data_IF_371906469971
#
_entry.id   IF_371906469971
#
_cell.length_a   1.000
_cell.length_b   1.000
_cell.length_c   1.000
_cell.angle_alpha   90.00
_cell.angle_beta   90.00
_cell.angle_gamma   90.00
#
_symmetry.space_group_name_H-M   'P 1'
#
loop_
_entity.id
_entity.type
_entity.pdbx_description
1 polymer ?
#
# COMPACT_ATOMS: atom_id res chain seq x y z
N UNK A 1 -9.80 43.74 -4.10
CA UNK A 1 -9.53 45.62 -3.87
C UNK A 1 -10.68 45.88 -5.05
N UNK A 2 -11.75 46.81 -5.09
CA UNK A 2 -12.06 47.80 -5.80
C UNK A 2 -11.29 48.93 -6.47
N UNK A 3 -9.81 48.79 -6.55
CA UNK A 3 -9.10 49.92 -6.55
C UNK A 3 -8.18 49.45 -4.92
N UNK A 4 -7.32 50.68 -4.25
CA UNK A 4 -7.19 50.53 -3.38
C UNK A 4 -7.67 50.14 -1.92
N UNK A 5 -8.73 50.34 -2.48
CA UNK A 5 -10.04 49.98 -1.54
C UNK A 5 -10.08 47.90 -0.80
N UNK A 6 -9.95 48.31 0.05
CA UNK A 6 -10.33 46.58 0.85
C UNK A 6 -11.81 47.00 0.47
N UNK A 7 -12.35 45.50 0.36
CA UNK A 7 -13.86 45.81 0.22
C UNK A 7 -14.38 44.55 1.24
N UNK A 8 -13.96 43.32 1.25
CA UNK A 8 -14.27 41.95 2.22
C UNK A 8 -12.81 41.77 2.64
N UNK A 9 -13.23 41.78 4.03
CA UNK A 9 -11.74 41.32 4.40
C UNK A 9 -10.30 42.80 4.40
N UNK A 10 -9.17 42.09 5.13
CA UNK A 10 -8.07 42.97 5.15
C UNK A 10 -7.30 42.23 4.31
N UNK A 11 -6.00 42.48 4.23
CA UNK A 11 -4.56 41.81 3.92
C UNK A 11 -4.07 41.30 5.49
N UNK A 12 -4.19 42.01 6.47
CA UNK A 12 -4.16 41.18 7.63
C UNK A 12 -5.25 41.10 8.80
N UNK A 13 -6.33 40.66 8.08
CA UNK A 13 -7.36 39.65 8.61
C UNK A 13 -8.37 39.59 7.74
N UNK A 14 -8.20 38.64 6.97
CA UNK A 14 -8.98 37.96 5.23
C UNK A 14 -10.24 37.68 6.32
N UNK A 15 -11.43 37.75 5.29
CA UNK A 15 -12.84 37.20 5.40
C UNK A 15 -12.99 36.20 5.86
N UNK A 16 -13.39 35.37 6.82
CA UNK A 16 -13.76 34.19 6.54
C UNK A 16 -15.06 33.55 6.41
N UNK A 17 -15.48 33.30 5.23
CA UNK A 17 -16.86 32.57 5.06
C UNK A 17 -16.53 30.76 5.41
N UNK A 18 -17.83 30.15 5.98
CA UNK A 18 -17.84 28.68 6.25
C UNK A 18 -18.49 28.15 4.95
N UNK A 19 -18.48 27.02 4.91
CA UNK A 19 -18.59 26.00 4.18
C UNK A 19 -20.59 25.50 4.32
N UNK A 20 -20.86 25.13 4.09
CA UNK A 20 -22.51 24.04 3.75
C UNK A 20 -22.17 22.90 4.41
N UNK A 21 -23.05 22.68 5.45
CA UNK A 21 -22.24 21.55 6.66
C UNK A 21 -22.43 20.36 5.64
N UNK A 22 -21.62 19.49 5.02
CA UNK A 22 -21.59 18.36 4.88
C UNK A 22 -21.37 18.91 2.99
N UNK A 23 -21.06 19.68 2.55
CA UNK A 23 -20.84 20.70 1.00
C UNK A 23 -18.83 21.19 1.10
N UNK A 24 -18.70 20.99 -0.48
CA UNK A 24 -17.47 21.86 -0.45
C UNK A 24 -17.90 23.21 -0.70
N UNK A 25 -18.94 23.86 -0.62
CA UNK A 25 -19.20 25.07 -0.83
C UNK A 25 -19.15 26.00 0.40
N UNK A 26 -19.15 27.33 -0.06
CA UNK A 26 -19.31 28.69 0.88
C UNK A 26 -20.96 28.63 1.44
N UNK A 27 -21.16 28.94 2.59
CA UNK A 27 -22.44 29.59 3.01
C UNK A 27 -22.85 31.08 1.98
N UNK A 28 -24.18 31.24 1.84
CA UNK A 28 -24.67 32.20 1.53
C UNK A 28 -23.81 33.34 2.05
N UNK A 29 -23.30 34.40 1.94
CA UNK A 29 -22.60 35.57 3.27
C UNK A 29 -23.32 36.74 1.95
N UNK A 30 -23.89 37.66 2.87
CA UNK A 30 -24.29 39.16 2.14
C UNK A 30 -22.79 39.83 2.01
N UNK A 31 -21.75 39.61 2.58
CA UNK A 31 -20.87 40.41 2.21
C UNK A 31 -19.78 39.92 1.17
N UNK A 32 -20.40 38.80 0.26
CA UNK A 32 -19.60 38.67 -0.86
C UNK A 32 -20.77 39.10 -2.12
N UNK A 33 -22.07 39.66 -1.64
CA UNK A 33 -23.20 40.50 -2.86
C UNK A 33 -21.94 41.58 -2.94
N UNK A 34 -21.50 41.17 -4.42
CA UNK A 34 -20.66 42.56 -4.53
C UNK A 34 -21.01 43.24 -5.59
N UNK A 35 -20.95 44.85 -5.92
CA UNK A 35 -21.58 45.69 -7.55
C UNK A 35 -21.02 45.04 -8.14
N UNK A 36 -21.32 45.14 -9.27
CA UNK A 36 -21.04 45.10 -11.25
C UNK A 36 -19.48 45.83 -10.89
N UNK A 37 -18.37 45.31 -10.80
CA UNK A 37 -17.07 45.85 -10.91
C UNK A 37 -15.82 44.97 -11.38
N UNK A 38 -14.37 45.96 -11.30
CA UNK A 38 -13.13 45.16 -11.59
C UNK A 38 -13.03 44.83 -10.30
N UNK A 39 -12.79 43.19 -9.75
CA UNK A 39 -11.90 42.90 -8.54
C UNK A 39 -10.48 42.13 -8.60
N UNK A 40 -10.35 42.59 -7.19
CA UNK A 40 -8.75 41.78 -7.23
C UNK A 40 -8.99 40.74 -5.81
N UNK A 41 -8.51 39.64 -6.06
CA UNK A 41 -8.92 38.74 -4.73
C UNK A 41 -7.14 38.74 -4.74
N UNK A 42 -6.75 38.76 -3.28
CA UNK A 42 -5.30 39.05 -2.89
C UNK A 42 -5.10 38.44 -2.02
N UNK A 43 -6.14 37.49 -1.21
CA UNK A 43 -5.49 36.37 -0.47
C UNK A 43 -6.17 35.11 -0.61
N UNK A 44 -6.08 33.76 -0.19
CA UNK A 44 -6.76 32.62 -0.57
C UNK A 44 -5.97 31.54 0.25
N UNK A 45 -6.94 31.17 1.44
CA UNK A 45 -7.03 30.04 2.05
C UNK A 45 -7.82 28.72 2.52
N UNK A 46 -7.62 27.99 2.87
CA UNK A 46 -8.70 26.97 3.29
C UNK A 46 -8.48 26.30 4.53
N UNK A 47 -9.28 25.85 5.02
CA UNK A 47 -8.85 25.45 6.71
C UNK A 47 -9.82 24.55 7.10
N UNK A 48 -9.43 23.12 7.59
CA UNK A 48 -10.01 22.42 7.99
C UNK A 48 -11.18 22.44 9.23
N UNK A 49 -11.65 21.35 9.48
CA UNK A 49 -12.50 21.58 10.99
C UNK A 49 -12.13 22.33 12.69
N UNK A 50 -11.20 21.49 12.69
CA UNK A 50 -10.78 21.93 13.67
C UNK A 50 -9.75 23.69 13.96
N UNK A 51 -9.17 24.24 12.91
CA UNK A 51 -8.64 25.43 12.63
C UNK A 51 -6.99 25.22 11.80
N UNK A 52 -6.68 24.35 11.52
CA UNK A 52 -5.60 23.89 10.81
C UNK A 52 -5.45 24.26 8.98
N UNK A 53 -4.20 25.24 8.37
CA UNK A 53 -4.92 25.39 7.41
C UNK A 53 -3.99 24.07 6.59
N UNK A 54 -5.50 23.70 5.22
CA UNK A 54 -4.63 22.45 4.24
C UNK A 54 -4.90 23.22 3.52
N UNK A 55 -4.91 24.16 2.72
CA UNK A 55 -4.46 24.99 1.38
C UNK A 55 -4.32 26.39 1.29
N UNK A 56 -3.12 26.69 0.41
CA UNK A 56 -3.03 27.98 0.58
C UNK A 56 -2.75 28.56 -0.84
N UNK A 57 -3.44 29.32 -1.07
CA UNK A 57 -3.05 30.01 -2.56
C UNK A 57 -1.49 31.03 -2.41
N UNK A 58 -0.19 30.81 -3.17
CA UNK A 58 1.12 31.82 -3.31
C UNK A 58 0.43 32.96 -3.82
N UNK A 59 1.17 33.71 -3.46
CA UNK A 59 1.59 35.37 -4.09
C UNK A 59 2.57 35.80 -4.67
N UNK A 60 2.73 36.37 -5.95
CA UNK A 60 3.63 36.45 -7.44
C UNK A 60 4.79 37.47 -6.51
N UNK A 61 5.81 36.84 -6.51
CA UNK A 61 7.21 37.04 -5.88
C UNK A 61 7.23 36.86 -4.27
N UNK A 62 6.62 35.81 -4.09
CA UNK A 62 6.04 35.35 -2.66
C UNK A 62 7.47 33.36 -3.16
N UNK A 63 8.25 33.16 -1.99
CA UNK A 63 8.83 32.06 -2.43
C UNK A 63 8.56 30.83 -2.92
N UNK A 64 7.14 30.91 -2.48
CA UNK A 64 5.95 29.79 -3.01
C UNK A 64 5.09 29.95 -4.45
N UNK A 65 5.57 31.26 -4.76
CA UNK A 65 4.89 31.90 -6.14
C UNK A 65 5.15 31.46 -7.37
N UNK A 66 6.31 30.75 -7.37
CA UNK A 66 7.36 29.99 -8.62
C UNK A 66 6.36 28.38 -8.89
N UNK A 67 5.80 28.30 -7.82
CA UNK A 67 4.97 26.87 -7.90
C UNK A 67 3.62 26.51 -8.61
N UNK A 68 3.07 27.86 -8.54
CA UNK A 68 1.71 27.56 -9.28
C UNK A 68 1.71 28.46 -10.75
N UNK A 69 0.69 28.28 -11.77
CA UNK A 69 0.95 28.65 -13.01
C UNK A 69 -0.10 30.09 -13.05
N UNK A 70 -0.71 30.65 -12.08
CA UNK A 70 -1.36 32.12 -11.88
C UNK A 70 -1.61 32.25 -10.65
N UNK A 71 -0.36 32.60 -9.67
CA UNK A 71 -0.31 33.13 -8.41
C UNK A 71 -1.22 34.36 -8.23
N UNK A 72 -1.16 34.76 -7.11
CA UNK A 72 -2.26 36.30 -6.42
C UNK A 72 -1.62 37.16 -7.17
N UNK A 73 -1.44 38.57 -7.24
CA UNK A 73 -3.44 38.50 -6.50
C UNK A 73 -4.09 38.29 -8.33
N UNK A 74 -5.36 37.92 -8.16
CA UNK A 74 -6.33 37.15 -9.03
C UNK A 74 -7.67 38.52 -9.65
N UNK A 75 -7.43 38.96 -10.89
CA UNK A 75 -8.26 39.63 -11.11
C UNK A 75 -9.70 39.13 -11.81
N UNK A 76 -10.51 39.79 -11.06
CA UNK A 76 -11.93 39.53 -11.64
C UNK A 76 -12.76 40.60 -12.02
N UNK A 77 -13.71 40.46 -13.19
CA UNK A 77 -14.91 41.43 -14.00
C UNK A 77 -16.07 40.41 -13.47
N UNK A 78 -16.67 41.22 -12.98
CA UNK A 78 -18.32 40.62 -11.93
C UNK A 78 -18.69 42.01 -12.87
N UNK A 79 -20.07 41.29 -13.33
CA UNK A 79 -20.69 42.21 -14.28
C UNK A 79 -22.52 41.63 -13.74
N UNK A 80 -23.72 42.55 -14.13
CA UNK A 80 -24.98 42.81 -12.99
C UNK A 80 -25.01 41.31 -13.78
N UNK A 81 -25.68 40.31 -12.55
CA UNK A 81 -26.72 39.20 -12.70
C UNK A 81 -25.61 38.18 -13.44
N UNK A 82 -24.19 38.00 -12.98
CA UNK A 82 -23.00 36.57 -13.32
C UNK A 82 -22.65 36.34 -12.03
N UNK A 83 -23.43 34.87 -11.70
CA UNK A 83 -22.08 34.41 -10.84
C UNK A 83 -20.69 33.86 -11.52
N UNK A 84 -20.09 34.60 -10.66
CA UNK A 84 -18.19 34.72 -11.20
C UNK A 84 -17.73 33.44 -10.87
N UNK A 85 -17.35 32.74 -11.43
CA UNK A 85 -16.23 31.32 -10.92
C UNK A 85 -14.71 31.83 -11.56
N UNK A 86 -14.20 31.60 -10.37
CA UNK A 86 -12.42 32.08 -10.79
C UNK A 86 -12.01 31.08 -10.07
N UNK A 87 -10.90 29.88 -10.70
CA UNK A 87 -9.67 28.99 -10.73
C UNK A 87 -8.85 29.94 -9.95
N UNK A 88 -8.66 29.33 -8.60
CA UNK A 88 -7.30 29.36 -8.08
C UNK A 88 -6.61 28.31 -7.37
N UNK A 89 -5.26 28.75 -8.06
CA UNK A 89 -4.18 27.10 -7.70
C UNK A 89 -3.67 27.64 -5.92
N UNK A 90 -3.65 26.41 -5.75
CA UNK A 90 -3.45 26.41 -4.20
C UNK A 90 -1.76 25.15 -3.85
N UNK A 91 -1.38 26.03 -3.08
CA UNK A 91 -0.14 24.36 -2.33
C UNK A 91 -1.30 24.08 -1.28
N UNK A 92 -1.19 22.30 -1.60
CA UNK A 92 -1.51 21.62 -0.43
C UNK A 92 -0.66 21.64 0.45
N UNK A 93 -0.75 21.64 1.99
CA UNK A 93 0.49 21.03 3.28
C UNK A 93 -0.44 20.18 4.06
N UNK A 94 -0.27 18.90 3.52
CA UNK A 94 -1.20 17.67 4.03
C UNK A 94 -0.05 16.73 3.80
N UNK A 95 0.19 15.75 4.62
CA UNK A 95 1.10 14.64 4.89
C UNK A 95 0.71 13.47 4.87
N UNK A 96 0.40 12.77 3.50
CA UNK A 96 -0.32 11.93 3.09
C UNK A 96 -1.33 10.69 3.58
N UNK A 97 -3.20 11.75 3.02
CA UNK A 97 -3.74 10.34 3.42
C UNK A 97 -4.89 10.39 2.38
N UNK A 98 -5.74 9.48 2.55
CA UNK A 98 -7.21 9.16 1.83
C UNK A 98 -6.96 8.70 0.49
N UNK A 99 -7.39 7.51 -0.31
CA UNK A 99 -8.01 6.88 -1.24
C UNK A 99 -9.71 6.70 -0.53
N UNK A 100 -10.55 7.34 -0.79
CA UNK A 100 -11.66 6.65 -1.42
C UNK A 100 -12.80 8.15 -1.38
N UNK A 101 -14.44 7.52 -2.10
CA UNK A 101 -15.13 8.64 -2.93
C UNK A 101 -15.06 9.91 -3.11
N UNK A 102 -15.75 9.81 -4.39
CA UNK A 102 -16.18 11.52 -4.94
C UNK A 102 -17.59 11.29 -5.82
N UNK A 103 -18.20 11.57 -6.51
CA UNK A 103 -17.96 13.51 -6.49
C UNK A 103 -19.85 14.09 -6.72
N UNK A 104 -19.39 15.90 -6.61
CA UNK A 104 -19.13 16.42 -7.28
C UNK A 104 -19.46 18.06 -7.07
N UNK A 105 -18.31 18.95 -7.09
CA UNK A 105 -17.74 18.98 -8.21
C UNK A 105 -16.81 21.07 -8.12
N UNK A 106 -15.60 20.55 -8.43
CA UNK A 106 -14.60 21.81 -8.65
C UNK A 106 -13.83 20.88 -9.52
N UNK A 107 -13.07 21.50 -10.34
CA UNK A 107 -12.25 21.48 -11.39
C UNK A 107 -10.74 21.93 -11.54
N UNK A 108 -10.16 20.51 -10.27
CA UNK A 108 -9.16 21.13 -9.69
C UNK A 108 -7.74 20.20 -10.64
N UNK A 109 -7.06 20.78 -11.00
CA UNK A 109 -6.08 20.67 -12.03
C UNK A 109 -4.70 20.22 -10.95
N UNK A 110 -4.93 19.10 -10.44
CA UNK A 110 -4.13 18.46 -9.54
C UNK A 110 -2.66 17.78 -9.99
N UNK A 111 -1.58 18.76 -10.18
CA UNK A 111 -0.35 18.52 -10.69
C UNK A 111 0.32 17.64 -9.70
N UNK A 112 0.48 15.96 -9.78
CA UNK A 112 1.34 15.29 -8.74
C UNK A 112 2.67 15.06 -8.65
N UNK A 113 3.03 15.21 -7.70
CA UNK A 113 4.54 15.03 -7.77
C UNK A 113 4.88 14.18 -6.82
N UNK A 114 5.80 13.59 -6.98
CA UNK A 114 6.52 12.32 -6.68
C UNK A 114 8.35 12.33 -6.28
N UNK A 115 8.05 12.28 -4.80
CA UNK A 115 9.53 12.52 -4.43
C UNK A 115 10.22 11.25 -4.81
N UNK A 116 12.02 11.71 -5.21
CA UNK A 116 12.90 10.47 -5.72
C UNK A 116 14.08 11.47 -5.21
N UNK A 117 14.62 9.92 -4.68
CA UNK A 117 16.00 10.31 -4.00
C UNK A 117 17.67 9.55 -4.29
N UNK A 118 18.38 10.12 -4.68
CA UNK A 118 19.73 9.96 -4.97
C UNK A 118 20.84 9.23 -3.98
N UNK A 119 21.28 8.52 -4.17
CA UNK A 119 22.53 8.36 -2.87
C UNK A 119 23.65 7.93 -3.94
N UNK A 120 25.13 8.53 -3.17
CA UNK A 120 25.95 7.52 -4.26
C UNK A 120 27.40 7.34 -3.18
N UNK A 121 28.01 6.54 -3.80
CA UNK A 121 29.12 6.23 -3.18
C UNK A 121 30.33 6.20 -4.08
N UNK A 122 31.88 6.26 -4.15
CA UNK A 122 32.91 6.51 -5.11
C UNK A 122 34.10 5.79 -4.59
N UNK A 123 34.12 4.92 -5.44
CA UNK A 123 35.53 3.61 -5.51
C UNK A 123 36.65 4.29 -6.53
N UNK A 124 37.90 4.90 -5.31
CA UNK A 124 39.24 5.33 -6.19
C UNK A 124 39.42 4.02 -6.68
N UNK A 125 40.31 4.04 -8.29
CA UNK A 125 41.06 2.48 -8.76
C UNK A 125 42.29 1.60 -7.58
N UNK A 126 42.43 2.33 -5.89
CA UNK A 126 42.83 1.73 -5.03
C UNK A 126 41.59 0.73 -3.77
N UNK A 127 40.25 0.61 -4.46
CA UNK A 127 39.35 -0.43 -4.05
C UNK A 127 39.17 -0.11 -2.45
N UNK A 128 39.10 0.79 -2.43
CA UNK A 128 38.33 1.43 -0.89
C UNK A 128 37.15 2.31 -1.18
N UNK A 129 35.67 2.11 -1.00
CA UNK A 129 34.36 2.80 -0.96
C UNK A 129 34.20 3.80 -0.05
N UNK A 130 34.08 4.71 -0.60
CA UNK A 130 33.70 5.86 0.21
C UNK A 130 32.65 6.57 -0.21
N UNK A 131 31.79 7.37 0.71
CA UNK A 131 30.39 7.92 0.62
C UNK A 131 30.95 9.82 -0.31
N UNK A 132 29.90 9.51 -1.53
CA UNK A 132 30.13 10.19 -3.02
C UNK A 132 30.19 11.97 -2.12
N UNK A 133 30.85 12.95 -3.00
CA UNK A 133 30.36 14.20 -3.32
C UNK A 133 29.68 14.12 -4.37
N UNK A 134 28.60 15.03 -4.72
CA UNK A 134 27.82 15.00 -6.20
C UNK A 134 26.49 15.65 -6.22
N UNK A 135 26.77 15.98 -7.66
CA UNK A 135 25.34 17.04 -7.90
C UNK A 135 24.60 16.42 -8.95
N UNK A 136 23.17 16.81 -8.83
CA UNK A 136 22.60 15.69 -9.37
C UNK A 136 21.78 17.19 -10.07
N UNK A 137 21.23 16.91 -11.62
CA UNK A 137 20.91 17.62 -12.73
C UNK A 137 19.56 16.70 -13.06
N UNK A 138 18.69 17.53 -13.59
CA UNK A 138 17.34 16.31 -13.69
C UNK A 138 16.57 17.14 -15.00
N UNK A 139 15.92 16.94 -16.18
CA UNK A 139 15.07 17.09 -17.66
C UNK A 139 14.22 16.59 -17.66
N UNK A 140 12.69 17.54 -18.62
CA UNK A 140 11.76 16.87 -18.76
C UNK A 140 12.21 15.86 -19.96
N UNK A 141 12.02 15.01 -20.21
CA UNK A 141 12.26 14.08 -22.02
C UNK A 141 13.30 13.36 -21.34
N UNK A 142 13.49 12.40 -22.53
CA UNK A 142 14.78 11.35 -22.49
C UNK A 142 16.12 11.76 -22.52
N UNK A 143 16.29 13.18 -22.31
CA UNK A 143 17.56 13.37 -22.74
C UNK A 143 18.08 15.08 -21.95
N UNK A 144 19.38 15.49 -21.85
CA UNK A 144 19.71 16.65 -21.32
C UNK A 144 19.25 18.07 -22.24
N UNK A 145 18.39 17.50 -23.70
CA UNK A 145 18.30 18.51 -24.54
C UNK A 145 16.75 18.86 -24.35
N UNK A 146 16.20 18.62 -22.92
CA UNK A 146 14.93 18.50 -22.80
C UNK A 146 14.49 20.02 -21.38
N UNK A 147 13.66 20.57 -21.12
CA UNK A 147 13.30 21.46 -19.64
C UNK A 147 14.16 20.89 -18.99
N UNK A 148 14.72 22.09 -17.84
CA UNK A 148 15.45 21.41 -17.10
C UNK A 148 14.25 22.03 -15.83
N UNK A 149 14.67 20.95 -14.87
CA UNK A 149 13.56 21.08 -13.66
C UNK A 149 14.67 21.14 -12.37
N UNK A 150 15.84 20.53 -12.46
CA UNK A 150 16.94 21.01 -10.90
C UNK A 150 18.00 20.90 -11.97
N UNK A 151 19.23 21.46 -11.69
CA UNK A 151 20.38 21.39 -12.20
C UNK A 151 22.08 22.23 -10.88
N UNK A 152 22.60 21.03 -11.16
CA UNK A 152 23.53 20.75 -10.20
C UNK A 152 23.37 21.23 -8.27
N UNK A 153 22.24 20.41 -8.20
CA UNK A 153 21.99 20.05 -6.72
C UNK A 153 22.87 19.32 -6.28
N UNK A 154 24.02 20.02 -4.85
CA UNK A 154 25.19 19.49 -4.27
C UNK A 154 24.60 18.84 -3.46
N UNK A 155 25.17 17.59 -3.11
CA UNK A 155 24.71 16.56 -1.75
C UNK A 155 24.91 17.31 -0.66
N UNK A 156 24.52 17.12 0.46
CA UNK A 156 24.95 17.86 1.54
C UNK A 156 25.43 16.71 2.24
N UNK A 157 27.06 17.11 2.27
CA UNK A 157 28.23 15.97 2.22
C UNK A 157 29.00 17.03 3.81
N UNK A 158 29.74 16.31 4.21
CA UNK A 158 30.24 16.73 6.06
C UNK A 158 31.17 15.97 6.47
N UNK A 159 31.92 15.63 7.64
CA UNK A 159 32.43 15.34 8.83
C UNK A 159 31.63 15.17 9.85
N UNK A 160 31.66 13.86 10.83
CA UNK A 160 31.30 13.97 12.36
C UNK A 160 32.07 14.62 13.11
N UNK A 161 31.62 14.42 14.26
CA UNK A 161 32.46 15.37 15.16
C UNK A 161 33.81 14.00 16.17
N UNK A 162 33.40 12.31 15.13
CA UNK A 162 34.37 11.65 15.64
C UNK A 162 35.02 11.16 14.26
N UNK A 163 34.93 12.13 13.43
CA UNK A 163 35.64 12.12 12.24
C UNK A 163 35.49 11.49 11.01
N UNK A 164 34.18 10.80 11.11
CA UNK A 164 33.54 10.03 10.16
C UNK A 164 32.78 11.11 8.98
N UNK A 165 33.17 10.46 7.24
CA UNK A 165 32.11 11.26 6.56
C UNK A 165 31.08 11.11 6.05
N UNK A 166 30.24 11.94 6.18
CA UNK A 166 28.74 11.65 5.86
C UNK A 166 28.80 12.05 4.58
N UNK A 167 27.39 11.69 3.48
CA UNK A 167 26.71 12.86 2.49
C UNK A 167 25.14 12.09 3.18
N UNK A 168 24.25 12.84 3.04
CA UNK A 168 23.25 12.61 2.59
C UNK A 168 22.71 12.00 1.53
N UNK A 169 21.51 11.22 1.30
CA UNK A 169 20.59 11.20 0.46
C UNK A 169 20.00 12.46 -0.40
N UNK A 170 19.64 12.63 -1.56
CA UNK A 170 19.34 14.35 -2.08
C UNK A 170 18.23 13.69 -3.14
N UNK A 171 16.91 14.48 -2.86
CA UNK A 171 15.45 14.06 -2.94
C UNK A 171 15.11 15.36 -3.59
N UNK A 172 13.85 15.16 -4.58
CA UNK A 172 13.73 15.69 -5.45
C UNK A 172 11.94 15.67 -5.76
N UNK A 173 11.04 16.33 -6.07
CA UNK A 173 9.66 16.47 -6.23
C UNK A 173 9.61 16.40 -8.24
N UNK A 174 9.31 15.54 -8.70
CA UNK A 174 9.55 15.11 -9.79
C UNK A 174 8.21 15.28 -10.25
N UNK A 175 7.84 15.87 -11.93
CA UNK A 175 6.38 15.75 -12.45
C UNK A 175 5.79 14.39 -12.20
N UNK A 176 4.30 14.32 -12.28
CA UNK A 176 4.03 13.07 -12.37
C UNK A 176 3.42 13.09 -14.28
N UNK A 177 3.42 11.67 -14.77
CA UNK A 177 3.10 11.11 -15.74
C UNK A 177 1.70 9.90 -15.93
N UNK A 178 1.09 10.12 -17.14
CA UNK A 178 -0.21 9.27 -17.25
C UNK A 178 0.07 8.12 -17.79
N UNK A 179 1.31 7.60 -18.24
CA UNK A 179 1.90 6.51 -18.77
C UNK A 179 2.65 5.59 -17.43
N UNK A 180 2.51 4.67 -17.05
CA UNK A 180 3.48 3.96 -15.95
C UNK A 180 5.10 3.92 -16.33
N UNK A 181 5.12 3.36 -17.65
CA UNK A 181 6.56 2.71 -18.07
C UNK A 181 7.25 3.21 -19.71
N UNK A 182 6.52 4.65 -19.73
CA UNK A 182 7.19 5.60 -20.80
C UNK A 182 8.03 6.00 -19.87
N UNK A 183 9.21 6.39 -20.19
CA UNK A 183 10.35 7.23 -19.48
C UNK A 183 10.30 8.48 -19.99
N UNK A 184 10.20 9.58 -19.50
CA UNK A 184 9.31 10.90 -19.39
C UNK A 184 10.90 12.10 -18.59
N UNK A 185 11.82 11.58 -18.01
CA UNK A 185 12.54 12.18 -17.39
C UNK A 185 14.09 12.06 -17.62
N UNK A 186 15.05 12.74 -17.91
CA UNK A 186 16.35 12.38 -17.32
C UNK A 186 17.28 12.76 -17.03
N UNK A 187 18.34 11.83 -16.03
CA UNK A 187 19.19 12.33 -14.99
C UNK A 187 20.29 12.37 -15.24
N UNK A 188 21.11 13.56 -14.63
CA UNK A 188 22.54 13.92 -14.83
C UNK A 188 23.12 13.67 -13.30
N UNK A 189 23.64 12.57 -12.54
CA UNK A 189 24.90 12.23 -11.35
C UNK A 189 26.00 13.07 -11.97
N UNK A 190 26.49 14.00 -11.42
CA UNK A 190 28.52 14.10 -11.32
C UNK A 190 28.78 14.01 -10.36
N UNK A 191 29.99 13.15 -10.50
CA UNK A 191 30.57 13.20 -9.08
C UNK A 191 31.92 14.43 -8.96
N UNK A 192 31.92 14.86 -7.77
CA UNK A 192 32.45 15.99 -7.21
C UNK A 192 33.79 15.71 -6.34
N UNK A 193 34.43 16.91 -6.39
CA UNK A 193 36.14 16.68 -5.80
C UNK A 193 35.66 16.67 -4.28
N UNK A 194 36.38 15.85 -3.45
CA UNK A 194 36.39 15.64 -1.96
C UNK A 194 37.69 16.01 -1.21
N UNK A 195 38.64 16.85 -1.23
CA UNK A 195 40.00 17.03 -0.83
C UNK A 195 40.18 16.78 0.49
N UNK A 196 38.68 16.45 1.90
CA UNK A 196 39.25 16.50 2.48
C UNK A 196 38.83 14.27 2.60
N UNK A 197 38.33 13.79 1.99
CA UNK A 197 38.26 12.50 2.07
C UNK A 197 38.27 11.81 1.03
N UNK A 198 38.25 11.83 -0.44
CA UNK A 198 39.18 11.21 -1.21
C UNK A 198 39.80 11.46 -1.88
N UNK A 199 39.81 13.14 -1.96
CA UNK A 199 40.86 13.64 -2.94
C UNK A 199 39.98 14.18 -4.18
N UNK A 200 40.48 14.67 -5.27
CA UNK A 200 39.90 14.75 -6.75
C UNK A 200 39.67 13.91 -7.58
N UNK A 201 38.66 13.97 -8.32
CA UNK A 201 38.22 12.87 -9.09
C UNK A 201 38.37 13.10 -10.89
N UNK A 202 38.56 11.90 -11.38
CA UNK A 202 38.57 12.12 -12.85
C UNK A 202 37.49 13.56 -13.49
N UNK A 203 37.86 14.44 -14.17
CA UNK A 203 36.94 15.51 -14.36
C UNK A 203 36.04 15.00 -15.36
N UNK A 204 34.57 15.39 -15.42
CA UNK A 204 33.24 14.51 -16.00
C UNK A 204 33.39 13.04 -15.58
N UNK A 205 33.52 12.97 -14.62
CA UNK A 205 32.68 11.56 -14.04
C UNK A 205 31.14 11.90 -13.72
N UNK A 206 30.18 11.41 -14.99
CA UNK A 206 28.76 11.53 -14.51
C UNK A 206 28.23 9.78 -14.69
N UNK A 207 27.20 9.49 -14.07
CA UNK A 207 26.30 8.51 -13.92
C UNK A 207 25.58 8.91 -14.79
N UNK A 208 23.97 8.52 -15.65
CA UNK A 208 23.01 8.95 -16.56
C UNK A 208 21.98 8.29 -16.50
N UNK A 209 20.80 8.57 -16.57
CA UNK A 209 19.72 7.17 -17.10
C UNK A 209 18.58 8.33 -17.36
N UNK A 210 17.71 7.20 -17.90
CA UNK A 210 15.92 8.21 -17.56
C UNK A 210 15.10 7.13 -16.43
N UNK A 211 14.21 8.25 -16.12
CA UNK A 211 13.13 7.55 -15.33
C UNK A 211 11.87 7.62 -16.38
N UNK A 212 11.31 6.29 -16.05
CA UNK A 212 9.76 6.23 -16.46
C UNK A 212 8.88 6.92 -14.47
N UNK A 213 7.31 6.24 -14.75
CA UNK A 213 6.83 6.25 -13.31
C UNK A 213 6.60 5.16 -12.38
N UNK A 214 7.31 4.26 -13.43
CA UNK A 214 6.96 2.90 -12.64
C UNK A 214 8.66 2.86 -11.91
N UNK A 215 9.78 3.15 -12.43
CA UNK A 215 10.99 3.10 -11.70
C UNK A 215 10.69 4.05 -10.42
N UNK A 216 10.28 5.28 -10.57
CA UNK A 216 9.94 5.90 -9.53
C UNK A 216 9.38 5.50 -8.31
N UNK A 217 7.86 4.81 -8.68
CA UNK A 217 6.90 4.14 -7.22
C UNK A 217 8.27 2.72 -6.79
N UNK A 218 8.70 1.86 -7.77
CA UNK A 218 9.49 1.26 -7.23
C UNK A 218 10.38 1.35 -5.86
N UNK A 219 10.74 2.94 -5.57
CA UNK A 219 11.46 3.36 -4.68
C UNK A 219 10.83 3.53 -3.28
N UNK A 220 9.38 2.70 -3.28
CA UNK A 220 8.58 3.50 -2.54
C UNK A 220 8.26 1.97 -1.42
N UNK A 221 8.84 2.20 0.07
CA UNK A 221 8.56 0.77 1.19
C UNK A 221 7.48 1.40 1.69
N UNK A 222 6.01 0.85 0.91
CA UNK A 222 4.59 1.35 1.63
C UNK A 222 4.37 2.45 1.50
N UNK A 223 3.76 2.82 2.41
CA UNK A 223 3.04 4.33 2.15
C UNK A 223 3.43 5.64 2.78
N UNK A 224 5.31 5.29 3.80
CA UNK A 224 5.41 6.30 4.19
C UNK A 224 6.92 6.34 3.60
N UNK A 225 7.87 5.51 3.64
CA UNK A 225 9.29 5.23 3.13
C UNK A 225 9.74 5.50 1.64
N UNK A 226 10.69 6.89 1.57
CA UNK A 226 11.16 6.79 0.02
C UNK A 226 12.35 5.99 0.18
N UNK A 227 12.77 5.20 -0.59
CA UNK A 227 14.19 4.88 -0.68
C UNK A 227 15.06 5.55 -1.47
N UNK A 228 16.28 5.15 -1.57
CA UNK A 228 17.12 5.71 -2.95
C UNK A 228 17.93 5.12 -3.99
N UNK A 229 17.66 5.77 -4.92
CA UNK A 229 18.75 5.24 -6.32
C UNK A 229 20.29 5.38 -5.87
N UNK A 230 20.56 3.98 -5.95
CA UNK A 230 22.26 3.76 -4.83
C UNK A 230 23.32 3.60 -6.27
N UNK A 231 24.01 5.02 -6.59
CA UNK A 231 24.56 4.89 -7.44
C UNK A 231 25.95 5.14 -6.86
N UNK A 232 26.81 4.03 -7.77
CA UNK A 232 28.25 3.36 -7.21
C UNK A 232 29.38 3.64 -8.12
N UNK A 233 29.96 5.26 -8.14
CA UNK A 233 30.84 5.36 -9.34
C UNK A 233 32.20 4.63 -8.85
N UNK A 234 32.63 3.89 -10.13
CA UNK A 234 33.61 3.16 -10.11
C UNK A 234 34.11 1.96 -9.23
N UNK A 235 32.72 1.94 -8.82
CA UNK A 235 32.65 0.90 -7.79
C UNK A 235 33.11 -0.86 -8.14
N UNK A 236 32.43 -0.50 -10.02
CA UNK A 236 32.25 -1.35 -10.95
C UNK A 236 33.89 -2.80 -10.87
N UNK A 237 33.95 -3.76 -10.54
CA UNK A 237 34.71 -4.45 -10.20
C UNK A 237 35.44 -5.18 -11.94
N UNK A 238 35.88 -4.16 -12.83
CA UNK A 238 36.95 -3.91 -14.01
C UNK A 238 36.53 -4.59 -14.94
N UNK A 239 35.20 -5.43 -15.59
CA UNK A 239 34.64 -5.40 -16.59
C UNK A 239 34.02 -7.08 -16.73
N UNK A 240 33.62 -7.49 -15.78
CA UNK A 240 32.57 -8.43 -16.59
C UNK A 240 30.69 -8.35 -16.09
N UNK A 241 29.92 -8.59 -16.06
CA UNK A 241 28.73 -8.43 -15.74
C UNK A 241 28.85 -8.75 -14.12
N UNK A 242 27.96 -8.05 -13.16
CA UNK A 242 28.28 -8.41 -11.79
C UNK A 242 27.64 -9.81 -11.66
N UNK A 243 29.11 -10.21 -10.48
CA UNK A 243 28.69 -11.21 -10.68
C UNK A 243 27.46 -12.61 -10.58
N UNK A 244 27.69 -13.40 -11.59
CA UNK A 244 26.69 -14.39 -11.35
C UNK A 244 27.25 -15.92 -11.37
N UNK A 245 27.00 -16.31 -9.79
CA UNK A 245 28.27 -17.35 -9.25
C UNK A 245 27.91 -18.99 -10.04
N UNK A 246 26.37 -18.62 -10.15
CA UNK A 246 26.00 -20.18 -10.68
C UNK A 246 25.39 -20.29 -12.44
N UNK A 247 25.56 -19.31 -12.62
CA UNK A 247 25.41 -19.04 -14.30
C UNK A 247 23.82 -19.12 -14.85
N UNK A 248 22.86 -18.17 -13.86
CA UNK A 248 21.73 -18.77 -14.44
C UNK A 248 21.28 -17.42 -15.44
N UNK A 249 21.55 -16.43 -15.24
CA UNK A 249 21.19 -14.74 -15.47
C UNK A 249 20.91 -13.74 -14.93
N UNK A 250 20.59 -13.77 -13.36
CA UNK A 250 20.48 -12.90 -12.53
C UNK A 250 21.95 -12.18 -12.11
N UNK A 251 22.04 -11.08 -11.71
CA UNK A 251 23.40 -11.00 -10.87
C UNK A 251 22.99 -11.33 -9.71
N UNK A 252 24.40 -11.78 -8.56
CA UNK A 252 24.00 -12.03 -7.42
C UNK A 252 23.90 -10.85 -5.98
N UNK A 253 24.03 -9.27 -6.40
CA UNK A 253 23.26 -8.54 -6.29
C UNK A 253 21.87 -7.98 -6.12
N UNK A 254 20.95 -8.80 -7.45
CA UNK A 254 19.50 -8.77 -7.35
C UNK A 254 19.09 -9.97 -7.30
N UNK A 255 19.52 -11.18 -6.90
CA UNK A 255 19.85 -13.12 -7.06
C UNK A 255 19.12 -13.32 -5.57
N UNK A 256 17.79 -14.26 -5.72
CA UNK A 256 17.44 -14.22 -4.34
C UNK A 256 17.94 -15.73 -4.06
N UNK A 257 18.95 -16.56 -4.61
CA UNK A 257 19.45 -17.75 -4.48
C UNK A 257 20.85 -17.67 -5.35
N UNK A 258 21.62 -16.99 -4.61
CA UNK A 258 23.19 -16.72 -5.45
C UNK A 258 24.15 -17.55 -5.85
N UNK A 259 23.64 -19.20 -5.71
CA UNK A 259 24.15 -20.25 -5.41
C UNK A 259 23.42 -21.37 -6.07
N UNK A 260 22.48 -21.22 -6.54
CA UNK A 260 20.95 -22.42 -7.01
C UNK A 260 20.52 -21.57 -7.93
N UNK A 261 21.02 -22.14 -9.42
CA UNK A 261 20.18 -21.45 -10.76
C UNK A 261 18.54 -21.27 -10.54
N UNK A 262 18.24 -20.45 -10.36
CA UNK A 262 16.17 -20.38 -10.97
C UNK A 262 15.95 -18.92 -11.57
N UNK A 263 15.96 -18.95 -12.74
CA UNK A 263 15.83 -18.16 -13.36
C UNK A 263 14.49 -17.11 -14.15
N UNK A 264 13.53 -17.88 -13.24
CA UNK A 264 12.35 -16.99 -13.16
C UNK A 264 11.98 -16.12 -11.45
N UNK A 265 13.17 -16.50 -10.83
CA UNK A 265 12.80 -15.66 -9.63
C UNK A 265 11.53 -15.74 -8.68
N UNK A 266 11.38 -17.16 -8.41
CA UNK A 266 10.29 -17.48 -7.79
C UNK A 266 10.42 -17.47 -6.32
N UNK A 267 9.93 -17.05 -5.25
CA UNK A 267 9.67 -16.59 -3.73
C UNK A 267 8.00 -16.88 -3.68
N UNK A 268 7.50 -17.80 -3.29
CA UNK A 268 6.51 -18.63 -2.86
C UNK A 268 5.56 -17.84 -1.48
N UNK A 269 6.46 -16.89 -0.83
CA UNK A 269 6.42 -16.55 0.52
C UNK A 269 6.43 -14.99 1.24
N UNK A 270 7.95 -14.75 0.44
CA UNK A 270 7.75 -13.28 0.36
C UNK A 270 8.73 -12.98 0.89
N UNK A 271 9.86 -13.79 1.36
CA UNK A 271 10.88 -13.75 2.63
C UNK A 271 12.62 -13.09 1.82
N UNK A 272 12.33 -13.17 0.77
CA UNK A 272 13.84 -12.56 -0.31
C UNK A 272 14.82 -13.68 -0.59
N UNK A 273 14.40 -15.45 -0.38
CA UNK A 273 15.13 -16.38 -0.92
C UNK A 273 14.24 -16.86 -1.15
N UNK A 274 15.19 -17.59 -2.80
CA UNK A 274 13.86 -18.16 -3.45
C UNK A 274 13.05 -19.78 -3.38
N UNK A 275 13.00 -20.07 -3.75
CA UNK A 275 11.92 -21.11 -3.98
C UNK A 275 13.07 -22.53 -4.29
N UNK A 276 14.07 -22.37 -4.76
CA UNK A 276 15.27 -22.80 -5.10
C UNK A 276 16.38 -23.51 -4.02
N UNK A 277 16.54 -22.67 -3.23
CA UNK A 277 17.42 -22.40 -2.54
C UNK A 277 17.17 -22.08 -0.65
N UNK A 278 15.69 -21.82 -0.80
CA UNK A 278 15.05 -22.06 0.31
C UNK A 278 14.95 -22.98 1.20
N UNK A 279 14.96 -23.44 2.41
CA UNK A 279 14.86 -24.47 3.24
C UNK A 279 13.40 -24.82 3.76
N UNK A 280 12.77 -23.91 3.27
CA UNK A 280 11.25 -23.37 3.88
C UNK A 280 10.13 -23.19 3.02
N UNK A 281 9.38 -23.45 1.77
CA UNK A 281 9.32 -22.28 0.56
C UNK A 281 7.81 -22.53 0.82
N UNK A 282 7.43 -22.06 1.59
CA UNK A 282 5.85 -21.47 2.16
C UNK A 282 5.76 -21.26 3.36
N UNK A 283 6.85 -20.72 3.62
CA UNK A 283 6.86 -20.40 5.59
C UNK A 283 7.95 -19.35 5.16
N UNK A 284 7.68 -17.77 4.98
CA UNK A 284 8.99 -16.62 5.26
C UNK A 284 9.87 -16.80 6.42
N UNK A 285 11.48 -18.01 6.21
CA UNK A 285 12.12 -17.27 7.44
C UNK A 285 13.37 -16.43 6.91
N UNK A 286 13.75 -15.54 6.86
CA UNK A 286 14.92 -14.86 6.05
C UNK A 286 16.59 -15.19 6.57
N UNK A 287 16.14 -15.48 7.70
CA UNK A 287 17.70 -15.85 8.32
C UNK A 287 17.84 -17.71 7.62
N UNK A 288 17.10 -18.36 7.37
CA UNK A 288 17.30 -19.47 6.75
C UNK A 288 17.30 -20.57 8.13
N UNK A 289 16.50 -20.43 9.21
CA UNK A 289 16.72 -21.03 10.60
C UNK A 289 16.22 -22.47 10.18
N UNK A 290 16.59 -23.44 10.10
CA UNK A 290 15.93 -24.86 10.47
C UNK A 290 15.11 -25.03 11.68
N UNK A 291 15.09 -24.09 12.85
CA UNK A 291 13.82 -24.30 13.71
C UNK A 291 12.93 -23.29 13.06
N UNK A 292 12.80 -22.80 12.20
CA UNK A 292 11.38 -21.98 11.35
C UNK A 292 10.84 -23.39 10.78
N UNK A 293 11.33 -24.40 9.82
CA UNK A 293 11.04 -25.10 9.29
C UNK A 293 10.97 -26.09 10.13
N UNK A 294 11.02 -26.20 11.34
CA UNK A 294 10.94 -27.38 12.71
C UNK A 294 9.32 -26.75 13.41
N UNK A 295 9.06 -25.43 13.64
CA UNK A 295 7.58 -24.65 14.00
C UNK A 295 6.63 -24.85 12.72
N UNK A 296 6.74 -25.45 11.45
CA UNK A 296 6.14 -26.56 11.04
C UNK A 296 5.33 -27.22 11.76
N UNK A 297 4.06 -27.46 11.96
CA UNK A 297 3.45 -29.12 11.49
C UNK A 297 3.50 -28.67 9.90
N UNK A 298 4.07 -30.35 9.87
CA UNK A 298 4.48 -30.24 8.18
C UNK A 298 3.59 -29.70 7.11
N UNK A 299 3.96 -29.57 5.78
CA UNK A 299 4.04 -29.29 4.30
C UNK A 299 2.21 -30.39 4.31
N UNK A 300 1.57 -31.12 4.80
CA UNK A 300 0.30 -31.63 4.99
C UNK A 300 -0.86 -31.25 5.08
N UNK A 301 -0.43 -29.59 6.02
CA UNK A 301 -0.93 -29.12 6.36
C UNK A 301 -2.21 -27.89 5.50
N UNK A 302 -3.52 -27.84 5.34
CA UNK A 302 -4.04 -27.62 4.78
C UNK A 302 -5.61 -26.37 5.16
N UNK A 303 -6.21 -25.56 4.46
CA UNK A 303 -6.79 -25.16 5.18
C UNK A 303 -8.40 -25.92 4.52
N UNK A 304 -9.21 -25.79 5.62
CA UNK A 304 -10.14 -27.32 6.12
C UNK A 304 -11.55 -26.48 6.08
N UNK A 305 -12.41 -26.59 5.32
CA UNK A 305 -13.85 -25.95 5.08
C UNK A 305 -14.66 -27.33 5.17
N UNK A 306 -15.87 -26.79 6.44
CA UNK A 306 -16.88 -28.13 6.43
C UNK A 306 -17.96 -28.17 5.38
N UNK A 307 -18.84 -28.89 4.56
CA UNK A 307 -19.47 -28.75 3.25
C UNK A 307 -21.00 -28.24 4.00
N UNK A 308 -21.75 -27.56 3.19
CA UNK A 308 -22.79 -26.76 3.73
C UNK A 308 -23.20 -26.07 2.27
N UNK A 309 -24.93 -25.88 2.59
CA UNK A 309 -25.68 -25.36 1.35
C UNK A 309 -25.37 -23.98 1.11
N UNK A 310 -24.85 -23.29 1.31
CA UNK A 310 -24.41 -21.77 1.35
C UNK A 310 -22.95 -21.58 1.17
N UNK A 311 -22.59 -21.49 -0.28
CA UNK A 311 -21.30 -21.21 -1.45
C UNK A 311 -21.03 -19.27 0.14
N UNK A 312 -19.73 -19.28 0.82
CA UNK A 312 -19.29 -17.86 1.51
C UNK A 312 -19.32 -16.55 0.54
N UNK A 313 -19.00 -17.20 -0.84
CA UNK A 313 -18.88 -16.74 -2.16
C UNK A 313 -20.44 -15.37 -2.69
N UNK A 314 -21.42 -16.29 -1.98
CA UNK A 314 -22.63 -15.71 -2.50
C UNK A 314 -23.01 -14.45 -1.41
N UNK A 315 -22.10 -14.81 -0.04
CA UNK A 315 -22.14 -13.37 0.37
C UNK A 315 -21.49 -12.20 0.43
N UNK A 316 -22.17 -11.07 0.28
CA UNK A 316 -21.58 -9.59 -0.30
C UNK A 316 -20.94 -9.19 0.84
N UNK A 317 -19.73 -10.07 1.42
CA UNK A 317 -18.62 -9.68 1.97
C UNK A 317 -17.31 -9.17 0.81
N UNK A 318 -16.57 -8.01 1.32
CA UNK A 318 -15.52 -7.50 0.64
C UNK A 318 -14.54 -8.14 0.41
N UNK A 319 -14.24 -9.21 -0.55
CA UNK A 319 -12.65 -10.19 -0.12
C UNK A 319 -12.87 -11.42 -1.40
N UNK A 320 -12.33 -12.18 -1.18
CA UNK A 320 -12.23 -13.82 -1.28
C UNK A 320 -13.21 -14.53 -0.31
N UNK A 321 -13.95 -14.88 -0.63
CA UNK A 321 -14.59 -15.44 0.51
C UNK A 321 -14.79 -17.17 0.24
N UNK A 322 -13.96 -18.21 0.72
CA UNK A 322 -14.18 -19.69 -0.07
C UNK A 322 -14.56 -20.61 0.99
N UNK A 323 -14.81 -21.12 0.90
CA UNK A 323 -15.74 -22.81 1.79
C UNK A 323 -17.57 -22.49 1.90
N UNK A 324 -18.11 -23.65 2.48
CA UNK A 324 -19.62 -23.45 2.80
C UNK A 324 -19.95 -22.88 4.19
N UNK A 325 -21.39 -22.41 4.36
CA UNK A 325 -22.14 -22.21 5.83
C UNK A 325 -23.14 -23.23 5.65
N UNK A 326 -23.32 -23.73 6.67
CA UNK A 326 -24.84 -24.21 7.22
C UNK A 326 -26.35 -23.41 7.43
N UNK A 327 -27.13 -23.60 6.25
CA UNK A 327 -28.24 -22.99 6.59
C UNK A 327 -29.40 -24.03 7.46
N UNK A 328 -28.50 -24.44 8.41
CA UNK A 328 -30.10 -25.41 8.93
C UNK A 328 -31.57 -24.75 9.63
N UNK A 329 -32.82 -25.19 8.39
CA UNK A 329 -33.61 -24.67 8.81
C UNK A 329 -34.75 -25.66 9.22
N UNK A 330 -34.51 -26.60 9.34
CA UNK A 330 -35.51 -27.48 9.31
C UNK A 330 -36.32 -28.24 9.01
N UNK A 331 -36.48 -27.98 7.60
CA UNK A 331 -37.42 -28.23 6.25
C UNK A 331 -36.61 -28.41 5.09
N UNK A 332 -35.62 -28.53 5.20
CA UNK A 332 -34.69 -28.46 3.71
C UNK A 332 -34.39 -30.52 4.05
N UNK A 333 -35.11 -30.88 2.83
CA UNK A 333 -34.34 -32.59 3.07
C UNK A 333 -32.93 -32.90 2.53
N UNK A 334 -32.04 -31.55 1.95
CA UNK A 334 -30.42 -32.42 1.47
C UNK A 334 -29.93 -33.07 2.80
N UNK A 335 -29.63 -31.78 3.88
CA UNK A 335 -28.80 -32.43 5.05
C UNK A 335 -29.81 -33.92 5.95
N UNK A 336 -30.68 -34.11 5.67
CA UNK A 336 -30.96 -35.52 6.15
C UNK A 336 -30.23 -36.46 5.20
N UNK A 337 -29.70 -36.33 4.50
CA UNK A 337 -28.67 -37.33 3.46
C UNK A 337 -27.38 -37.50 4.37
N UNK A 338 -26.92 -36.65 5.34
CA UNK A 338 -25.35 -36.62 6.28
C UNK A 338 -26.08 -37.10 7.44
N UNK A 339 -27.23 -37.53 8.16
CA UNK A 339 -27.67 -37.59 8.99
C UNK A 339 -27.79 -38.73 9.62
N UNK A 340 -26.48 -39.21 10.39
CA UNK A 340 -26.07 -40.95 10.97
C UNK A 340 -27.12 -41.20 12.04
N UNK A 341 -27.80 -40.57 12.66
CA UNK A 341 -28.90 -41.03 13.98
C UNK A 341 -29.62 -39.95 14.07
N UNK A 342 -30.44 -39.67 14.61
CA UNK A 342 -31.92 -39.08 15.30
C UNK A 342 -30.98 -37.66 16.26
N UNK A 343 -31.08 -36.85 15.75
CA UNK A 343 -30.46 -35.45 15.55
C UNK A 343 -28.59 -35.47 15.70
N UNK A 344 -28.44 -36.35 14.90
CA UNK A 344 -26.62 -36.42 14.60
C UNK A 344 -26.68 -36.37 13.35
N UNK A 345 -25.22 -35.27 12.91
CA UNK A 345 -25.28 -34.95 11.07
C UNK A 345 -23.74 -35.49 10.93
N UNK A 346 -23.35 -35.53 10.20
CA UNK A 346 -22.00 -35.96 9.56
C UNK A 346 -21.39 -34.86 8.09
N UNK A 347 -20.99 -33.97 8.68
CA UNK A 347 -20.61 -33.35 6.87
C UNK A 347 -19.33 -33.17 6.91
N UNK A 348 -19.04 -33.69 5.39
CA UNK A 348 -17.74 -33.56 5.00
C UNK A 348 -16.61 -32.37 5.39
N UNK A 349 -15.37 -32.44 5.67
CA UNK A 349 -14.54 -31.49 6.50
C UNK A 349 -13.92 -31.77 4.91
N UNK A 350 -12.93 -30.46 4.47
CA UNK A 350 -12.00 -30.47 3.07
C UNK A 350 -11.26 -29.53 3.22
N UNK A 351 -9.68 -30.37 3.02
CA UNK A 351 -8.85 -29.69 2.99
C UNK A 351 -8.42 -29.27 1.48
N UNK A 352 -7.41 -28.15 1.04
CA UNK A 352 -7.48 -27.38 -0.30
C UNK A 352 -8.60 -27.08 -1.24
N UNK A 353 -10.04 -26.80 -0.35
CA UNK A 353 -10.90 -26.74 -1.35
C UNK A 353 -11.25 -25.26 -1.40
N UNK A 354 -9.95 -24.33 -2.54
CA UNK A 354 -10.19 -23.06 -2.89
C UNK A 354 -10.96 -23.18 -4.09
N UNK A 355 -11.39 -21.86 -4.18
CA UNK A 355 -13.11 -21.48 -4.82
C UNK A 355 -14.06 -22.68 -4.72
N UNK A 356 -14.32 -23.32 -3.18
CA UNK A 356 -15.05 -24.44 -3.04
C UNK A 356 -14.74 -25.65 -3.87
N UNK A 357 -13.99 -25.87 -4.29
CA UNK A 357 -13.19 -27.00 -5.50
C UNK A 357 -13.24 -28.36 -5.01
N UNK A 358 -14.32 -29.22 -4.43
CA UNK A 358 -14.23 -30.27 -4.17
C UNK A 358 -13.56 -31.44 -4.79
N UNK A 359 -13.22 -31.28 -6.45
CA UNK A 359 -11.91 -32.04 -7.26
C UNK A 359 -11.00 -31.63 -7.11
N UNK A 360 -10.63 -30.67 -6.24
CA UNK A 360 -8.81 -30.96 -6.22
C UNK A 360 -8.73 -31.14 -4.81
N UNK A 361 -10.07 -30.85 -3.65
CA UNK A 361 -9.58 -31.08 -2.28
C UNK A 361 -9.08 -32.38 -1.66
N UNK A 362 -8.41 -32.99 -0.40
CA UNK A 362 -8.32 -33.49 0.12
C UNK A 362 -9.49 -33.76 1.46
N UNK A 363 -10.15 -34.99 1.71
CA UNK A 363 -11.15 -35.34 2.73
C UNK A 363 -10.43 -35.57 4.01
N UNK A 364 -10.65 -34.93 5.48
CA UNK A 364 -10.07 -34.49 6.40
C UNK A 364 -10.51 -35.42 7.57
N UNK A 365 -11.31 -35.41 6.86
CA UNK A 365 -12.50 -36.05 8.07
C UNK A 365 -14.04 -35.77 8.10
N UNK A 366 -14.65 -35.98 9.07
CA UNK A 366 -16.60 -34.77 9.35
C UNK A 366 -16.53 -34.06 10.43
N UNK A 367 -17.24 -33.22 10.21
CA UNK A 367 -17.65 -32.47 11.24
C UNK A 367 -18.84 -33.19 11.48
N UNK A 368 -18.83 -33.52 12.79
CA UNK A 368 -20.11 -34.17 13.82
C UNK A 368 -21.17 -33.27 14.58
N UNK A 369 -22.64 -32.68 13.77
CA UNK A 369 -23.47 -32.06 14.23
C UNK A 369 -24.42 -32.73 15.12
N UNK A 370 -24.31 -31.85 16.56
CA UNK A 370 -25.51 -33.36 17.76
C UNK A 370 -26.33 -32.09 17.80
N UNK A 371 -27.87 -32.29 17.48
CA UNK A 371 -28.73 -31.49 17.99
C UNK A 371 -29.21 -32.18 19.53
N UNK A 372 -29.45 -31.22 20.61
CA UNK A 372 -30.63 -31.32 21.36
C UNK A 372 -31.58 -30.21 21.93
N UNK A 373 -32.30 -30.94 22.44
CA UNK A 373 -33.63 -29.87 22.72
C UNK A 373 -33.40 -28.42 22.92
N UNK A 374 -32.09 -28.29 23.33
CA UNK A 374 -31.43 -27.30 24.23
C UNK A 374 -29.77 -26.47 23.66
N UNK A 375 -29.58 -27.58 23.29
CA UNK A 375 -27.32 -27.23 22.83
C UNK A 375 -27.52 -27.91 21.48
N UNK A 376 -26.31 -27.38 20.44
CA UNK A 376 -25.76 -27.19 19.23
C UNK A 376 -24.41 -28.11 19.51
N UNK A 377 -23.91 -28.94 19.62
CA UNK A 377 -22.76 -29.93 20.04
C UNK A 377 -22.39 -30.27 18.28
N UNK A 378 -20.42 -29.51 17.92
CA UNK A 378 -20.07 -29.32 16.61
C UNK A 378 -19.29 -30.08 17.07
N UNK A 379 -18.33 -31.20 16.27
CA UNK A 379 -17.02 -32.13 16.75
C UNK A 379 -16.14 -32.14 15.66
N UNK A 380 -15.25 -32.03 15.93
CA UNK A 380 -14.35 -32.32 14.52
C UNK A 380 -13.73 -34.06 14.60
N UNK A 381 -14.29 -34.62 13.57
CA UNK A 381 -13.93 -35.85 13.55
C UNK A 381 -13.08 -36.40 12.46
N UNK A 382 -11.50 -36.21 12.82
CA UNK A 382 -10.77 -36.55 11.71
C UNK A 382 -10.32 -37.51 11.37
N UNK A 383 -9.71 -37.76 10.19
CA UNK A 383 -9.70 -39.33 9.49
C UNK A 383 -7.88 -39.81 10.22
N UNK A 384 -7.59 -40.66 10.22
CA UNK A 384 -6.50 -41.06 10.85
C UNK A 384 -5.35 -40.87 10.12
N UNK A 385 -4.80 -40.35 10.73
CA UNK A 385 -3.03 -39.15 10.39
C UNK A 385 -3.16 -37.90 11.03
N UNK A 386 -4.74 -37.24 10.09
CA UNK A 386 -5.18 -35.59 10.19
C UNK A 386 -4.79 -35.27 11.77
N UNK A 387 -4.53 -34.06 12.44
CA UNK A 387 -4.41 -33.73 13.32
C UNK A 387 -5.11 -32.16 12.88
N UNK A 388 -5.18 -31.22 13.64
CA UNK A 388 -5.82 -29.97 13.80
C UNK A 388 -5.62 -29.03 14.59
N UNK A 389 -4.49 -28.10 13.86
CA UNK A 389 -3.73 -26.76 14.57
C UNK A 389 -4.52 -25.58 15.12
N UNK A 390 -5.87 -25.29 14.52
CA UNK A 390 -6.67 -24.28 14.90
C UNK A 390 -8.09 -24.31 14.09
N UNK A 391 -9.27 -24.18 14.67
CA UNK A 391 -10.48 -23.79 14.23
C UNK A 391 -10.85 -22.54 14.80
N UNK A 392 -12.02 -22.16 13.81
CA UNK A 392 -12.91 -21.22 13.84
C UNK A 392 -14.61 -21.41 13.77
N UNK A 393 -15.21 -21.46 14.24
CA UNK A 393 -16.71 -21.75 14.54
C UNK A 393 -17.55 -20.94 14.72
N UNK A 394 -18.09 -20.52 14.16
CA UNK A 394 -19.70 -19.62 13.47
C UNK A 394 -20.55 -19.84 14.13
N UNK A 395 -21.40 -19.62 15.01
CA UNK A 395 -23.01 -20.00 15.31
C UNK A 395 -24.17 -19.01 15.61
N UNK A 396 -24.94 -19.08 14.84
CA UNK A 396 -26.08 -18.01 15.17
C UNK A 396 -27.18 -18.11 14.63
N UNK A 397 -28.47 -18.16 15.46
CA UNK A 397 -29.65 -18.11 15.27
C UNK A 397 -30.06 -17.08 14.19
N UNK A 398 -29.30 -16.22 14.11
CA UNK A 398 -29.93 -15.00 13.75
C UNK A 398 -29.27 -15.10 12.28
N UNK A 399 -29.08 -13.90 10.98
CA UNK A 399 -28.84 -13.67 9.74
C UNK A 399 -27.11 -13.87 10.14
N UNK A 400 -26.33 -14.35 8.55
CA UNK A 400 -25.06 -14.66 8.75
C UNK A 400 -23.98 -13.39 8.97
N UNK A 401 -22.96 -13.32 9.80
CA UNK A 401 -22.46 -12.54 10.52
C UNK A 401 -21.86 -11.14 9.58
N UNK A 402 -22.50 -10.06 10.12
CA UNK A 402 -22.44 -8.39 9.32
C UNK A 402 -21.14 -7.86 8.75
N UNK A 403 -20.03 -8.34 9.48
CA UNK A 403 -18.73 -8.33 9.01
C UNK A 403 -18.22 -9.08 8.33
N UNK A 404 -16.81 -9.41 7.93
CA UNK A 404 -16.28 -10.50 6.74
C UNK A 404 -16.29 -11.76 8.01
N UNK A 405 -16.66 -13.32 7.30
CA UNK A 405 -15.96 -14.29 8.17
C UNK A 405 -14.43 -14.15 7.23
N UNK A 406 -14.08 -13.97 8.38
CA UNK A 406 -12.75 -15.06 7.87
C UNK A 406 -11.88 -15.16 9.58
N UNK A 407 -10.61 -15.57 9.61
CA UNK A 407 -9.82 -16.08 10.88
C UNK A 407 -9.79 -14.86 11.92
N UNK A 408 -10.54 -13.22 11.84
CA UNK A 408 -9.89 -11.79 12.10
C UNK A 408 -11.19 -11.64 12.11
N UNK A 409 -11.89 -10.77 13.64
CA UNK A 409 -12.80 -10.02 13.69
C UNK A 409 -14.16 -10.89 13.39
N UNK A 410 -15.13 -10.97 14.69
CA UNK A 410 -16.23 -11.58 14.96
C UNK A 410 -16.40 -11.84 16.24
N UNK A 411 -15.81 -11.83 17.18
CA UNK A 411 -16.23 -12.56 18.25
C UNK A 411 -17.52 -12.73 18.97
N UNK A 412 -18.08 -13.81 19.37
CA UNK A 412 -18.94 -14.10 20.18
C UNK A 412 -18.87 -15.38 20.89
N UNK A 413 -18.31 -16.31 20.33
CA UNK A 413 -17.13 -17.34 21.53
C UNK A 413 -16.00 -17.81 20.41
N UNK A 414 -14.88 -16.99 21.06
CA UNK A 414 -13.50 -17.33 20.91
C UNK A 414 -13.25 -18.76 21.51
N UNK A 415 -12.83 -19.38 20.39
CA UNK A 415 -12.47 -20.75 20.77
C UNK A 415 -10.87 -21.25 19.82
N UNK A 416 -9.83 -20.37 19.81
CA UNK A 416 -8.45 -20.58 18.90
C UNK A 416 -7.86 -21.78 19.99
N UNK A 417 -8.35 -22.92 19.40
CA UNK A 417 -8.39 -24.44 20.66
C UNK A 417 -8.11 -25.36 19.71
N UNK A 418 -6.98 -26.26 20.25
CA UNK A 418 -7.16 -27.54 19.49
C UNK A 418 -8.06 -28.26 20.03
N UNK A 419 -9.24 -28.02 20.33
CA UNK A 419 -10.76 -28.89 20.62
C UNK A 419 -11.37 -29.31 19.98
N UNK A 420 -11.74 -30.48 19.69
CA UNK A 420 -12.37 -31.11 18.27
C UNK A 420 -13.26 -30.80 18.90
N UNK A 421 -14.06 -30.26 20.48
CA UNK A 421 -15.37 -30.14 20.92
C UNK A 421 -15.97 -29.06 20.59
N UNK A 422 -16.79 -28.80 20.45
CA UNK A 422 -17.53 -27.50 20.74
C UNK A 422 -19.04 -27.17 21.23
N UNK A 423 -19.83 -26.63 22.12
CA UNK A 423 -21.19 -26.76 22.45
C UNK A 423 -21.67 -25.12 22.78
N UNK A 424 -22.58 -25.16 21.67
CA UNK A 424 -23.53 -23.93 22.13
C UNK A 424 -24.71 -23.90 22.31
N UNK A 425 -25.37 -23.23 23.43
CA UNK A 425 -26.56 -22.81 23.80
C UNK A 425 -27.24 -22.71 22.46
N UNK A 426 -28.87 -22.96 22.62
CA UNK A 426 -29.89 -23.49 21.27
C UNK A 426 -31.00 -23.03 21.82
N UNK A 427 -32.01 -22.47 21.26
CA UNK A 427 -32.99 -22.13 21.53
C UNK A 427 -34.25 -23.37 21.38
N UNK A 428 -33.75 -23.85 20.43
CA UNK A 428 -34.47 -24.96 20.00
C UNK A 428 -35.97 -24.06 18.85
N UNK A 429 -36.07 -23.18 18.38
CA UNK A 429 -37.08 -22.91 17.59
C UNK A 429 -37.04 -23.36 16.21
N UNK A 430 -36.18 -23.92 15.79
CA UNK A 430 -36.27 -24.39 14.56
C UNK A 430 -34.92 -23.63 13.48
N UNK A 431 -34.10 -22.99 14.27
CA UNK A 431 -32.86 -22.24 12.79
C UNK A 431 -31.55 -21.47 13.31
N UNK A 432 -31.06 -22.56 12.63
CA UNK A 432 -29.29 -21.76 12.81
C UNK A 432 -28.62 -21.98 11.74
N UNK A 433 -27.56 -20.89 11.94
CA UNK A 433 -26.52 -20.81 10.36
C UNK A 433 -25.17 -21.30 11.36
N UNK A 434 -24.45 -22.10 10.19
CA UNK A 434 -23.05 -22.87 11.17
C UNK A 434 -22.41 -22.93 10.13
N UNK A 435 -20.79 -22.28 10.30
CA UNK A 435 -19.70 -22.17 9.51
C UNK A 435 -18.60 -22.72 10.47
N UNK A 436 -17.85 -23.90 10.15
CA UNK A 436 -16.61 -24.56 10.57
C UNK A 436 -15.52 -24.70 9.86
N UNK A 437 -14.47 -23.63 9.72
CA UNK A 437 -13.36 -23.43 9.22
C UNK A 437 -12.30 -24.07 10.04
N UNK A 438 -11.20 -24.63 9.98
CA UNK A 438 -10.37 -25.18 10.29
C UNK A 438 -8.70 -25.84 9.91
N UNK A 439 -7.81 -25.32 10.38
CA UNK A 439 -6.09 -25.97 9.87
C UNK A 439 -6.06 -27.40 10.14
N UNK A 440 -6.19 -28.20 9.22
CA UNK A 440 -5.94 -29.48 9.19
C UNK A 440 -4.41 -30.43 8.44
N UNK A 441 -4.18 -31.23 9.09
CA UNK A 441 -2.57 -31.92 8.47
C UNK A 441 -2.62 -32.85 9.05
N UNK A 442 -1.93 -33.72 8.01
CA UNK A 442 -2.14 -35.27 7.98
C UNK A 442 -0.74 -36.09 8.51
#
# INVERSE_FOLDING_TARGET
MLGDDEVVGTSADPYRVDLVAGQLFTEEDEALELDPGNYTLDHFSVYNADGDLIWLSPRTGSALGEFVTNPLPLAIDLRAGVKKYVDVPVLCFDDRDVNEYGYLFFELDTNVALEFCFFANYCPPNGRHYTANYSVSIWAGTSSAGTPLYTGVEANTGQYDNGDYYATPTCFALPDNDDLNEDYLYYEVTLLDWPANYGSVPAGTVISGTLSKQDILDNFDGDDNVDYEHLRFGCEDNGTTPPDDDNDGVPNDDDNCPNVPNPGQEDADGDGVGDACDNCPNIANPNQDPAACADQPGDDCETSYMFGDVELNSLQYPGNNWGWGLDFDGSDSWFDTYMTSEGVYEFPLWAGAGQNNTAVARQDGVVRVTLTDDNVQVQLVLDAGVSVIESHIFFGEGNWPAKRAPGQLGNNYNATTSLNVHSYPYSGDGTFRLIVHAVTCE
#
